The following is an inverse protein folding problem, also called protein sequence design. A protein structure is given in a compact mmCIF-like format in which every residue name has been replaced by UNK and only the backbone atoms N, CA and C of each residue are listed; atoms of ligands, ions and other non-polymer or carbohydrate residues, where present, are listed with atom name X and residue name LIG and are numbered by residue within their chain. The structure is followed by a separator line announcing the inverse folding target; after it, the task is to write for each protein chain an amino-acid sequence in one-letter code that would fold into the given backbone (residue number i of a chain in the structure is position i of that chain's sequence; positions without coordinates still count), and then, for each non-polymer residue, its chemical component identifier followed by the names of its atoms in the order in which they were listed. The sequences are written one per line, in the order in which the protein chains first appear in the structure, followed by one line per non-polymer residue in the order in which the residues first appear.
data_IF_067854412909
#
_entry.id   IF_067854412909
#
_cell.length_a   1.000
_cell.length_b   1.000
_cell.length_c   1.000
_cell.angle_alpha   90.00
_cell.angle_beta   90.00
_cell.angle_gamma   90.00
#
_symmetry.space_group_name_H-M   'P 1'
#
loop_
_entity.id
_entity.type
_entity.pdbx_description
1 polymer ?
#
# COMPACT_ATOMS: atom_id res chain seq x y z
N UNK A 1 -23.91 -1.39 33.48
CA UNK A 1 -24.08 -1.67 32.15
C UNK A 1 -23.01 -0.15 31.82
N UNK A 2 -22.55 0.05 30.49
CA UNK A 2 -21.88 -1.03 29.46
C UNK A 2 -20.74 0.13 29.14
N UNK A 3 -19.76 0.11 29.49
CA UNK A 3 -18.23 1.06 28.84
C UNK A 3 -17.64 -0.50 27.66
N UNK A 4 -18.64 -0.69 26.45
CA UNK A 4 -17.75 -1.64 25.15
C UNK A 4 -17.65 -0.36 24.98
N UNK A 5 -16.02 -0.30 24.64
CA UNK A 5 -15.32 0.88 23.80
C UNK A 5 -15.73 -0.24 22.60
N UNK A 6 -16.73 0.97 21.50
CA UNK A 6 -16.87 1.07 20.18
C UNK A 6 -15.91 1.33 19.81
N UNK A 7 -14.94 0.11 19.15
CA UNK A 7 -13.56 0.05 18.39
C UNK A 7 -14.70 0.33 17.07
N UNK A 8 -15.08 1.42 16.79
CA UNK A 8 -15.67 1.94 15.22
C UNK A 8 -14.44 1.41 14.38
N UNK A 9 -14.97 0.37 13.44
CA UNK A 9 -14.18 -0.10 12.10
C UNK A 9 -14.73 0.63 11.59
N UNK A 10 -13.84 2.73 11.50
CA UNK A 10 -14.23 3.33 10.55
C UNK A 10 -14.12 2.90 9.04
N UNK A 11 -15.19 2.77 8.07
CA UNK A 11 -14.35 2.47 6.86
C UNK A 11 -13.85 2.99 6.07
N UNK A 12 -13.79 4.42 6.78
CA UNK A 12 -13.14 5.10 5.80
C UNK A 12 -11.21 4.84 5.92
N UNK A 13 -10.78 3.45 7.32
CA UNK A 13 -9.93 3.75 7.43
C UNK A 13 -9.34 2.45 6.32
N UNK A 14 -10.52 1.51 6.21
CA UNK A 14 -10.26 -0.16 5.25
C UNK A 14 -10.29 0.75 3.66
N UNK A 15 -11.15 1.99 3.26
CA UNK A 15 -10.90 1.98 1.70
C UNK A 15 -9.97 3.06 1.45
N UNK A 16 -9.03 3.76 2.83
CA UNK A 16 -7.91 4.52 2.58
C UNK A 16 -6.65 3.32 2.46
N UNK A 17 -6.47 2.50 3.29
CA UNK A 17 -6.07 1.34 2.89
C UNK A 17 -5.58 0.35 1.99
N UNK A 18 -6.61 0.01 1.49
CA UNK A 18 -7.01 -0.11 -0.08
C UNK A 18 -6.26 0.82 -1.06
N UNK A 19 -6.69 2.45 -0.76
CA UNK A 19 -6.82 3.29 -1.84
C UNK A 19 -4.77 3.07 -1.98
N UNK A 20 -4.37 2.98 -0.50
CA UNK A 20 -3.09 3.36 -0.77
C UNK A 20 -2.34 2.23 -1.35
N UNK A 21 -3.04 0.94 -1.04
CA UNK A 21 -2.36 -0.39 -1.53
C UNK A 21 -2.14 0.04 -2.97
N UNK A 22 -3.65 0.38 -3.93
CA UNK A 22 -3.50 0.74 -5.18
C UNK A 22 -2.37 1.93 -5.69
N UNK A 23 -2.30 2.60 -4.79
CA UNK A 23 -1.79 3.66 -5.41
C UNK A 23 0.11 3.17 -5.20
N UNK A 24 0.15 2.80 -4.28
CA UNK A 24 1.70 1.59 -4.06
C UNK A 24 1.69 1.23 -5.81
N UNK A 25 0.95 0.44 -5.96
CA UNK A 25 1.18 -1.04 -7.22
C UNK A 25 1.31 0.18 -8.37
N UNK A 26 0.56 1.29 -8.34
CA UNK A 26 0.69 2.47 -9.66
C UNK A 26 2.05 2.81 -9.42
N UNK A 27 2.84 3.31 -8.35
CA UNK A 27 3.95 3.53 -8.15
C UNK A 27 5.14 2.65 -8.69
N UNK A 28 5.08 1.41 -8.22
CA UNK A 28 5.92 0.53 -8.22
C UNK A 28 6.04 0.16 -9.46
N UNK A 29 4.59 0.45 -10.80
CA UNK A 29 4.53 0.22 -12.14
C UNK A 29 5.73 1.29 -12.76
N UNK A 30 5.30 2.04 -12.26
CA UNK A 30 5.85 3.71 -12.99
C UNK A 30 7.81 3.38 -12.39
N UNK A 31 8.13 2.62 -11.55
CA UNK A 31 9.68 1.91 -11.79
C UNK A 31 9.67 1.03 -11.90
N UNK A 32 9.06 0.16 -13.21
CA UNK A 32 9.24 -0.76 -13.53
C UNK A 32 9.24 -2.10 -12.86
N UNK A 33 8.80 -2.34 -11.77
CA UNK A 33 8.71 -3.55 -10.96
C UNK A 33 7.56 -3.47 -10.84
N UNK A 34 6.72 -4.94 -10.89
CA UNK A 34 5.05 -5.39 -10.36
C UNK A 34 4.34 -4.78 -9.80
N UNK A 35 3.56 -4.18 -10.31
CA UNK A 35 2.06 -3.81 -9.47
C UNK A 35 1.17 -4.46 -8.36
N UNK A 36 1.42 -5.75 -9.35
CA UNK A 36 0.53 -6.75 -8.46
C UNK A 36 1.42 -7.40 -7.07
N UNK A 37 2.33 -7.52 -7.12
CA UNK A 37 3.15 -7.85 -5.74
C UNK A 37 3.10 -6.52 -5.03
N UNK A 38 3.42 -5.01 -5.60
CA UNK A 38 3.71 -4.08 -4.42
C UNK A 38 1.82 -4.02 -4.31
N UNK A 39 1.12 -4.03 -4.76
CA UNK A 39 -0.21 -4.25 -4.48
C UNK A 39 -0.16 -5.21 -2.95
N UNK A 40 0.14 -6.34 -3.07
CA UNK A 40 -0.09 -7.22 -2.08
C UNK A 40 0.54 -6.67 -0.71
N UNK A 41 2.07 -6.68 -1.10
CA UNK A 41 2.95 -6.45 0.03
C UNK A 41 2.60 -5.15 0.78
N UNK A 42 1.27 -3.62 -0.30
CA UNK A 42 0.90 -2.44 0.45
C UNK A 42 -0.58 -3.24 1.21
N UNK A 43 -1.24 -3.91 0.96
CA UNK A 43 -2.04 -5.00 1.70
C UNK A 43 -1.70 -4.72 3.23
N UNK A 44 -0.54 -5.74 3.10
CA UNK A 44 0.42 -6.00 4.65
C UNK A 44 0.43 -5.04 5.26
N UNK A 45 1.71 -3.97 4.80
CA UNK A 45 2.01 -3.03 5.53
C UNK A 45 1.68 -1.52 5.08
N UNK A 46 1.08 -1.80 4.44
CA UNK A 46 0.18 -0.27 4.40
C UNK A 46 1.54 0.51 3.97
N UNK A 47 1.76 2.12 4.53
CA UNK A 47 2.86 3.18 4.16
C UNK A 47 3.96 2.67 4.74
N UNK A 48 4.23 1.58 5.26
CA UNK A 48 5.60 1.06 5.46
C UNK A 48 6.29 0.84 4.39
N UNK A 49 5.21 -0.07 3.23
CA UNK A 49 5.81 -0.22 1.87
C UNK A 49 5.87 0.94 0.99
N UNK A 50 5.24 2.05 1.06
CA UNK A 50 5.52 3.10 0.82
C UNK A 50 6.73 3.67 0.95
N UNK A 51 7.30 3.82 1.92
CA UNK A 51 8.74 4.53 2.70
C UNK A 51 9.65 3.27 1.69
N UNK A 52 9.29 1.89 1.87
CA UNK A 52 10.77 1.43 1.21
C UNK A 52 10.56 1.48 0.02
N UNK A 53 9.18 1.58 -0.59
CA UNK A 53 9.39 1.38 -2.43
C UNK A 53 9.78 2.86 -2.90
N UNK A 54 9.85 4.01 -2.08
CA UNK A 54 10.37 5.16 -2.60
C UNK A 54 11.74 5.52 -2.34
N UNK A 55 12.13 5.02 -0.95
CA UNK A 55 13.30 5.34 -0.33
C UNK A 55 14.66 4.55 -1.28
N UNK A 56 14.31 3.29 -1.63
CA UNK A 56 15.14 2.37 -1.29
C UNK A 56 15.21 1.91 -3.27
N UNK A 57 14.02 1.81 -3.43
CA UNK A 57 13.51 1.07 -4.32
C UNK A 57 14.03 2.19 -5.77
N UNK A 58 14.80 1.88 -6.91
CA UNK A 58 15.29 2.56 -8.30
C UNK A 58 14.57 1.81 -9.25
N UNK A 59 14.08 2.80 -9.86
CA UNK A 59 13.46 2.22 -11.18
C UNK A 59 14.34 0.81 -12.29
N UNK A 60 13.68 0.08 -12.30
CA UNK A 60 14.42 -1.54 -12.86
C UNK A 60 14.53 -0.81 -14.34
N UNK A 61 15.52 -1.52 -15.23
CA UNK A 61 15.63 -1.50 -16.52
C UNK A 61 14.40 -1.54 -17.27
N UNK A 62 13.80 -1.13 -18.26
CA UNK A 62 12.93 -1.41 -19.14
C UNK A 62 13.08 -2.73 -19.76
N UNK A 63 11.76 -3.48 -19.92
CA UNK A 63 12.02 -4.42 -20.90
C UNK A 63 12.83 -4.14 -22.31
N UNK A 64 13.50 -5.00 -22.74
CA UNK A 64 14.73 -4.90 -24.44
C UNK A 64 13.11 -4.35 -25.24
#
# INVERSE_FOLDING_TARGET
MLFAAQIAQDPGYLVGWGSLSLINAGLAQGKNRSGLIWFGVSLLLGPIATFFLVAFCDKLPGPA
#
